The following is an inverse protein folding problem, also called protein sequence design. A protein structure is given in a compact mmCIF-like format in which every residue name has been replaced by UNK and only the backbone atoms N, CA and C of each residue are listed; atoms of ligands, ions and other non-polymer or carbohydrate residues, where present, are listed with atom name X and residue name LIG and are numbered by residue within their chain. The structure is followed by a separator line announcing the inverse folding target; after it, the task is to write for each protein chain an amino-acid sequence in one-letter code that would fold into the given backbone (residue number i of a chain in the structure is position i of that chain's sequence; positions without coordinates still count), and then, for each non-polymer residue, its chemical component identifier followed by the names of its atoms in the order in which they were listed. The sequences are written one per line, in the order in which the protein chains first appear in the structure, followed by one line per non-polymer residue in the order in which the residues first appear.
data_IF_775078316217
#
_entry.id   IF_775078316217
#
_cell.length_a   1.000
_cell.length_b   1.000
_cell.length_c   1.000
_cell.angle_alpha   90.00
_cell.angle_beta   90.00
_cell.angle_gamma   90.00
#
_symmetry.space_group_name_H-M   'P 1'
#
loop_
_entity.id
_entity.type
_entity.pdbx_description
1 polymer ?
#
# COMPACT_ATOMS: atom_id res chain seq x y z
N UNK A 1 -10.23 -0.94 -7.64
CA UNK A 1 -9.12 0.56 -8.24
C UNK A 1 -9.55 1.26 -7.47
N UNK A 2 -10.63 2.39 -7.21
CA UNK A 2 -11.28 3.32 -6.85
C UNK A 2 -11.21 3.01 -5.57
N UNK A 3 -11.69 1.93 -4.27
CA UNK A 3 -11.67 1.46 -3.22
C UNK A 3 -10.09 1.88 -2.86
N UNK A 4 -9.26 1.12 -3.41
CA UNK A 4 -7.68 1.26 -2.90
C UNK A 4 -6.91 3.03 -2.93
N UNK A 5 -7.38 3.53 -3.90
CA UNK A 5 -7.15 5.11 -3.53
C UNK A 5 -7.85 6.16 -2.46
N UNK A 6 -9.19 5.49 -2.39
CA UNK A 6 -10.10 6.15 -1.42
C UNK A 6 -10.13 5.51 0.12
N UNK A 7 -9.17 4.60 0.22
CA UNK A 7 -8.55 4.24 1.31
C UNK A 7 -7.53 5.33 1.21
N UNK A 8 -6.38 4.72 0.84
CA UNK A 8 -5.30 5.90 0.80
C UNK A 8 -5.67 7.82 0.97
N UNK A 9 -6.94 7.88 0.27
CA UNK A 9 -6.62 9.22 0.62
C UNK A 9 -7.41 9.94 1.45
N UNK A 10 -8.60 9.03 2.33
CA UNK A 10 -8.69 8.54 3.67
C UNK A 10 -7.97 8.94 4.78
N UNK A 11 -6.70 8.73 4.36
CA UNK A 11 -4.93 8.17 5.34
C UNK A 11 -4.20 9.20 5.02
N UNK A 12 -4.47 10.30 3.82
CA UNK A 12 -3.80 11.17 3.52
C UNK A 12 -2.70 12.23 4.64
N UNK A 13 -1.49 12.24 4.50
CA UNK A 13 -0.80 12.82 5.91
C UNK A 13 -0.81 12.30 7.02
N UNK A 14 -1.37 10.70 6.79
CA UNK A 14 -1.28 9.85 8.12
C UNK A 14 0.27 8.59 8.20
N UNK A 15 0.26 8.34 8.78
CA UNK A 15 1.10 7.14 9.25
C UNK A 15 0.23 5.94 9.00
N UNK A 16 0.64 4.79 8.30
CA UNK A 16 0.26 3.72 8.40
C UNK A 16 1.84 3.20 8.60
N UNK A 17 1.27 1.17 9.10
CA UNK A 17 1.99 0.57 9.41
C UNK A 17 2.32 -0.33 8.06
N UNK A 18 3.10 -0.26 6.82
CA UNK A 18 3.02 -0.96 6.06
C UNK A 18 3.77 -1.98 5.88
N UNK A 19 3.30 -3.22 5.30
CA UNK A 19 4.25 -4.55 5.62
C UNK A 19 4.16 -4.65 3.69
N UNK A 20 5.19 -4.95 2.96
CA UNK A 20 5.57 -5.45 1.70
C UNK A 20 6.28 -7.08 1.45
N UNK A 21 5.83 -7.60 1.07
CA UNK A 21 6.00 -9.08 0.72
C UNK A 21 6.24 -9.06 -0.35
N UNK A 22 7.88 -9.49 -0.64
CA UNK A 22 8.20 -9.68 -2.28
C UNK A 22 8.28 -11.18 -2.21
N UNK A 23 7.99 -12.03 -3.41
CA UNK A 23 8.10 -13.23 -3.56
C UNK A 23 9.69 -13.57 -3.71
N UNK A 24 9.90 -15.06 -2.65
CA UNK A 24 11.21 -15.14 -2.21
C UNK A 24 11.01 -14.77 -0.59
N UNK A 25 9.98 -14.90 -0.13
CA UNK A 25 9.86 -14.63 1.51
C UNK A 25 10.45 -13.02 2.23
N UNK A 26 10.89 -12.49 1.70
CA UNK A 26 11.02 -11.18 2.27
C UNK A 26 10.00 -10.40 2.61
N UNK A 27 9.88 -10.72 3.90
CA UNK A 27 8.76 -9.34 4.16
C UNK A 27 9.57 -7.94 4.90
N UNK A 28 8.91 -7.19 4.30
CA UNK A 28 9.55 -5.40 4.56
C UNK A 28 8.27 -4.81 5.62
N UNK A 29 8.17 -4.78 7.23
CA UNK A 29 7.77 -3.93 7.77
C UNK A 29 7.91 -2.64 8.31
N UNK A 30 7.50 -1.45 7.62
CA UNK A 30 8.02 -0.05 8.22
C UNK A 30 6.86 0.72 8.02
N UNK A 31 6.77 1.89 8.96
CA UNK A 31 5.84 2.80 9.18
C UNK A 31 5.63 4.05 8.25
N UNK A 32 5.03 3.86 7.33
CA UNK A 32 5.09 4.38 6.03
C UNK A 32 3.81 6.19 6.07
N UNK A 33 4.32 7.34 6.10
CA UNK A 33 3.66 8.29 6.23
C UNK A 33 2.70 8.24 4.41
N UNK A 34 1.62 8.56 4.15
CA UNK A 34 0.83 8.41 2.98
C UNK A 34 0.98 10.28 2.55
N UNK A 35 1.95 10.44 1.37
CA UNK A 35 2.33 11.89 1.08
C UNK A 35 1.55 12.36 0.07
N UNK A 36 1.44 11.36 -0.59
CA UNK A 36 0.50 11.69 -2.31
C UNK A 36 -0.67 10.95 -2.59
N UNK A 37 -1.40 11.02 -2.71
CA UNK A 37 -2.66 10.51 -3.76
C UNK A 37 -3.34 11.03 -5.18
N UNK A 38 -3.41 10.19 -5.97
CA UNK A 38 -3.91 10.85 -7.37
C UNK A 38 -3.08 11.35 -8.24
N UNK A 39 -1.32 11.50 -7.76
CA UNK A 39 -0.37 12.13 -8.73
C UNK A 39 -0.69 11.27 -9.79
N UNK A 40 -0.30 12.19 -11.11
CA UNK A 40 -0.64 11.84 -12.88
C UNK A 40 0.72 11.08 -13.29
N UNK A 41 0.81 9.83 -13.76
CA UNK A 41 -0.45 8.84 -13.79
C UNK A 41 -0.86 7.96 -12.55
N UNK A 42 -2.25 7.87 -12.18
CA UNK A 42 -2.70 7.66 -10.74
C UNK A 42 -1.80 7.17 -9.66
N UNK A 43 -0.97 6.97 -8.79
CA UNK A 43 -0.15 6.87 -7.96
C UNK A 43 -0.45 7.26 -6.23
N UNK A 44 -0.16 6.34 -5.47
CA UNK A 44 0.14 6.75 -4.10
C UNK A 44 1.67 6.74 -3.86
N UNK A 45 2.02 7.90 -2.94
CA UNK A 45 3.30 7.94 -2.43
C UNK A 45 3.25 7.88 -1.17
N UNK A 46 4.23 6.42 -0.72
CA UNK A 46 4.43 6.36 0.81
C UNK A 46 5.65 7.08 0.90
N UNK A 47 5.76 7.84 2.42
CA UNK A 47 7.16 7.83 2.69
C UNK A 47 7.57 7.38 4.08
N UNK A 48 8.39 6.64 4.41
CA UNK A 48 8.99 5.79 5.70
C UNK A 48 10.23 7.74 6.40
N UNK A 49 9.36 7.95 7.39
CA UNK A 49 10.13 9.16 8.30
C UNK A 49 11.12 8.52 8.36
N UNK A 50 11.69 7.95 9.00
CA UNK A 50 12.65 7.31 9.63
C UNK A 50 14.01 7.12 8.60
N UNK A 51 13.99 6.03 7.23
CA UNK A 51 14.71 5.60 6.69
C UNK A 51 14.83 6.68 5.42
N UNK A 52 13.75 7.53 5.42
CA UNK A 52 13.70 8.52 4.27
C UNK A 52 13.59 7.60 2.68
N UNK A 53 12.90 6.20 3.30
CA UNK A 53 12.58 5.10 1.67
C UNK A 53 11.51 5.67 1.15
N UNK A 54 11.27 5.80 -0.22
CA UNK A 54 10.18 5.98 -0.62
C UNK A 54 9.08 5.00 -1.56
N UNK A 55 8.38 4.71 -1.51
CA UNK A 55 7.24 3.61 -2.37
C UNK A 55 6.38 4.63 -3.55
N UNK A 56 6.22 4.34 -4.15
CA UNK A 56 5.30 4.49 -5.12
C UNK A 56 4.63 3.62 -5.94
N UNK A 57 3.62 3.51 -5.22
CA UNK A 57 2.56 2.23 -5.36
C UNK A 57 1.51 3.30 -6.84
N UNK A 58 1.60 2.15 -7.70
CA UNK A 58 0.62 2.37 -8.50
C UNK A 58 -0.93 1.01 -8.73
N UNK A 59 -2.18 1.90 -8.30
CA UNK A 59 -2.88 0.75 -7.94
C UNK A 59 -3.31 -0.43 -9.42
N UNK A 60 -2.78 -0.04 -10.58
CA UNK A 60 -3.31 -0.69 -11.58
C UNK A 60 -2.70 -1.55 -11.69
N UNK A 61 -1.68 -1.78 -11.22
CA UNK A 61 -0.11 -3.00 -10.99
C UNK A 61 -0.58 -4.15 -10.51
N UNK A 62 -1.70 -3.95 -9.16
CA UNK A 62 -2.20 -5.08 -8.55
C UNK A 62 -3.32 -5.85 -9.44
N UNK A 63 -3.29 -7.23 -8.72
CA UNK A 63 -4.19 -8.38 -9.31
C UNK A 63 -5.99 -8.05 -8.56
N UNK A 64 -5.33 -7.66 -7.37
CA UNK A 64 -6.63 -7.93 -6.52
C UNK A 64 -6.31 -6.93 -5.27
N UNK A 65 -7.34 -6.37 -4.81
CA UNK A 65 -7.57 -5.56 -3.12
C UNK A 65 -8.42 -5.58 -2.51
N UNK A 66 -8.25 -5.51 -1.12
CA UNK A 66 -9.32 -6.04 -0.05
C UNK A 66 -8.83 -5.05 0.95
N UNK A 67 -10.12 -3.96 1.00
CA UNK A 67 -10.76 -2.94 1.97
C UNK A 67 -11.10 -3.67 3.17
N UNK A 68 -10.72 -3.34 4.37
CA UNK A 68 -11.45 -3.72 5.22
C UNK A 68 -12.73 -3.26 5.60
N UNK A 69 -13.77 -3.93 6.58
CA UNK A 69 -15.45 -3.35 6.88
C UNK A 69 -15.22 -1.98 7.44
N UNK A 70 -14.26 -1.53 8.09
CA UNK A 70 -14.09 -0.40 9.14
C UNK A 70 -13.27 0.83 8.64
N UNK A 71 -12.66 0.08 7.53
CA UNK A 71 -11.69 1.28 6.43
C UNK A 71 -10.18 1.12 7.48
N UNK A 72 -9.59 0.47 8.40
CA UNK A 72 -8.46 0.57 8.96
C UNK A 72 -7.59 -0.37 8.66
N UNK A 73 -7.55 -1.15 7.59
CA UNK A 73 -6.68 -1.74 6.52
C UNK A 73 -7.27 -2.22 4.99
N UNK A 74 -6.14 -2.48 4.24
CA UNK A 74 -6.36 -2.74 3.02
C UNK A 74 -4.72 -3.49 2.73
N UNK A 75 -5.57 -4.93 1.95
CA UNK A 75 -4.51 -5.56 1.27
C UNK A 75 -4.35 -5.39 -0.01
N UNK A 76 -3.44 -5.00 -0.84
CA UNK A 76 -2.88 -5.36 -2.48
C UNK A 76 -2.13 -6.61 -2.80
N UNK A 77 -2.15 -7.14 -4.01
CA UNK A 77 -1.01 -8.08 -4.14
C UNK A 77 -1.35 -8.22 -5.69
N UNK A 78 0.12 -8.57 -6.62
CA UNK A 78 0.37 -8.71 -7.32
C UNK A 78 0.42 -10.03 -7.78
N UNK A 79 0.25 -10.79 -8.89
CA UNK A 79 0.07 -11.79 -9.53
C UNK A 79 0.40 -12.39 -10.63
N UNK A 80 1.39 -13.60 -10.96
CA UNK A 80 2.45 -13.76 -12.06
C UNK A 80 1.74 -15.26 -12.37
N UNK A 81 1.09 -15.44 -13.33
CA UNK A 81 0.12 -16.26 -13.27
C UNK A 81 -0.56 -16.67 -11.64
N UNK A 82 -0.74 -18.12 -11.58
CA UNK A 82 -1.00 -18.40 -9.77
C UNK A 82 -0.13 -18.02 -8.70
N UNK A 83 0.38 -17.44 -9.00
CA UNK A 83 1.67 -16.75 -7.54
C UNK A 83 1.83 -15.73 -7.43
N UNK A 84 1.89 -15.77 -6.09
CA UNK A 84 1.70 -14.08 -5.36
C UNK A 84 3.11 -13.51 -5.50
N UNK A 85 3.18 -12.43 -6.28
CA UNK A 85 4.41 -11.99 -6.51
C UNK A 85 4.75 -11.08 -5.66
N UNK A 86 4.19 -10.09 -5.10
CA UNK A 86 4.21 -9.29 -3.90
C UNK A 86 2.76 -8.71 -3.05
N UNK A 87 2.70 -8.43 -2.07
CA UNK A 87 1.88 -8.47 -1.15
C UNK A 87 2.11 -7.05 -0.59
N UNK A 88 0.92 -6.25 -0.51
CA UNK A 88 1.31 -5.22 0.15
C UNK A 88 -0.24 -5.15 1.42
N UNK A 89 0.26 -4.51 2.74
CA UNK A 89 -0.51 -4.23 3.94
C UNK A 89 -0.16 -3.18 4.25
N UNK A 90 -1.66 -2.54 4.14
CA UNK A 90 -1.33 -1.28 4.95
C UNK A 90 -2.24 -1.22 6.10
N UNK A 91 -1.75 -0.83 7.29
CA UNK A 91 -3.36 -0.34 8.33
C UNK A 91 -2.29 0.62 9.18
N UNK A 92 -4.04 1.11 10.16
CA UNK A 92 -3.59 2.15 11.29
C UNK A 92 -2.94 1.61 12.39
N UNK A 93 -2.73 3.07 12.68
CA UNK A 93 -1.43 3.02 14.15
C UNK A 93 -2.57 2.43 15.22
N UNK A 94 -2.36 1.43 15.88
CA UNK A 94 -3.34 1.04 16.95
C UNK A 94 -2.96 2.72 17.94
#
# INVERSE_FOLDING_TARGET
MEEVLSFFRTHLGRELDIAVSIFEGITQYERMKVQEVDAAPPRVLLLAPKSQRQIAIDPHQFSFATVSPDHTRLEVGRLLGSNLTMRLTARELA
#
